data_IF_621208046646
#
_entry.id   IF_621208046646
#
_cell.length_a   1.000
_cell.length_b   1.000
_cell.length_c   1.000
_cell.angle_alpha   90.00
_cell.angle_beta   90.00
_cell.angle_gamma   90.00
#
_symmetry.space_group_name_H-M   'P 1'
#
loop_
_entity.id
_entity.type
_entity.pdbx_description
1 polymer ?
#
# COMPACT_ATOMS: atom_id res chain seq x y z
N UNK A 1 27.06 -7.11 22.22
CA UNK A 1 25.79 -6.37 21.72
C UNK A 1 24.59 -6.75 22.15
N UNK A 2 23.65 -5.68 22.80
CA UNK A 2 22.53 -5.70 22.84
C UNK A 2 21.70 -5.71 21.44
N UNK A 3 21.40 -6.74 20.91
CA UNK A 3 21.17 -7.04 19.91
C UNK A 3 19.53 -6.91 20.00
N UNK A 4 18.44 -5.90 18.99
CA UNK A 4 17.65 -6.47 18.64
C UNK A 4 16.52 -6.93 19.27
N UNK A 5 16.56 -6.55 20.65
CA UNK A 5 15.46 -7.75 21.07
C UNK A 5 13.75 -6.69 21.21
N UNK A 6 13.78 -5.57 20.89
CA UNK A 6 12.71 -4.59 20.64
C UNK A 6 12.46 -3.98 19.55
N UNK A 7 12.05 -4.73 18.72
CA UNK A 7 12.23 -4.05 17.34
C UNK A 7 11.27 -2.98 16.81
N UNK A 8 10.06 -2.60 18.11
CA UNK A 8 9.16 -1.46 18.39
C UNK A 8 8.88 -1.18 19.40
N UNK A 9 8.26 0.03 19.99
CA UNK A 9 7.03 -0.07 20.80
C UNK A 9 6.44 0.49 20.26
N UNK A 10 4.61 0.45 20.68
CA UNK A 10 3.87 1.39 20.64
C UNK A 10 2.87 1.20 22.41
N UNK A 11 2.59 2.27 22.52
CA UNK A 11 1.83 3.26 23.76
C UNK A 11 0.33 2.52 22.96
N UNK A 12 -0.14 1.30 23.53
CA UNK A 12 -1.50 1.54 23.56
C UNK A 12 -2.00 2.33 24.21
N UNK A 13 -2.18 2.16 25.43
CA UNK A 13 -3.02 3.02 26.52
C UNK A 13 -1.91 3.80 27.37
N UNK A 14 -2.71 4.20 27.71
CA UNK A 14 -1.88 5.35 29.22
C UNK A 14 -1.17 5.06 29.84
N UNK A 15 -1.37 3.56 30.37
CA UNK A 15 -0.81 2.70 31.14
C UNK A 15 0.00 1.80 30.71
N UNK A 16 -0.34 1.16 29.55
CA UNK A 16 0.25 0.47 28.73
C UNK A 16 1.02 0.55 27.77
N UNK A 17 2.12 0.19 27.50
CA UNK A 17 3.63 -0.40 25.91
C UNK A 17 3.42 -1.54 26.03
N UNK A 18 3.27 -1.70 23.96
CA UNK A 18 3.66 -2.95 23.50
C UNK A 18 4.83 -2.85 22.62
N UNK A 19 5.20 -3.79 23.37
CA UNK A 19 7.01 -4.37 22.77
C UNK A 19 6.82 -5.41 21.78
N UNK A 20 7.15 -5.08 20.64
CA UNK A 20 6.80 -5.92 19.17
C UNK A 20 8.42 -6.31 18.91
N UNK A 21 8.73 -7.57 19.34
CA UNK A 21 9.94 -8.64 18.77
C UNK A 21 9.40 -9.95 18.02
N UNK A 22 10.09 -10.70 18.85
CA UNK A 22 10.39 -12.40 18.05
C UNK A 22 8.55 -12.71 19.11
N UNK A 23 8.38 -12.11 19.99
CA UNK A 23 7.01 -11.99 20.93
C UNK A 23 6.62 -10.98 21.25
N UNK A 24 5.19 -10.98 21.35
CA UNK A 24 4.41 -9.73 22.06
C UNK A 24 4.67 -9.90 23.50
N UNK A 25 4.94 -8.73 24.08
CA UNK A 25 4.89 -8.09 25.62
C UNK A 25 4.40 -7.24 25.56
N UNK A 26 3.44 -6.95 26.74
CA UNK A 26 2.39 -5.56 27.35
C UNK A 26 3.22 -5.08 28.42
N UNK A 27 4.15 -3.95 28.74
CA UNK A 27 4.44 -3.02 30.00
C UNK A 27 3.46 -2.29 30.75
N UNK A 28 3.26 -2.76 31.44
CA UNK A 28 2.52 -2.02 32.41
C UNK A 28 3.32 -0.97 33.14
N UNK A 29 2.84 0.14 32.75
CA UNK A 29 3.84 1.27 33.29
C UNK A 29 3.64 1.87 34.97
N UNK A 30 2.79 1.11 35.28
CA UNK A 30 2.37 1.59 37.06
C UNK A 30 2.80 0.53 37.81
N UNK A 31 2.52 -0.68 36.90
CA UNK A 31 2.73 -2.04 38.09
C UNK A 31 4.42 -1.98 37.43
N UNK A 32 5.25 -1.76 36.78
CA UNK A 32 6.88 -2.13 36.17
C UNK A 32 6.67 -3.70 36.08
N UNK A 33 5.56 -4.30 35.27
CA UNK A 33 5.41 -5.79 35.14
C UNK A 33 5.27 -5.86 33.66
N UNK A 34 6.12 -6.67 33.05
CA UNK A 34 5.52 -7.85 31.84
C UNK A 34 4.36 -8.60 31.93
N UNK A 35 3.85 -8.47 31.16
CA UNK A 35 2.87 -9.68 30.35
C UNK A 35 2.94 -10.16 29.06
N UNK A 36 3.24 -11.39 28.50
CA UNK A 36 3.60 -12.29 27.57
C UNK A 36 2.03 -12.29 26.69
N UNK A 37 2.08 -11.80 25.67
CA UNK A 37 0.98 -11.52 24.69
C UNK A 37 0.61 -12.58 23.97
N UNK A 38 -0.59 -13.49 24.23
CA UNK A 38 -0.28 -14.89 23.22
C UNK A 38 -1.54 -14.73 22.16
N UNK A 39 -1.79 -15.32 21.01
CA UNK A 39 -2.49 -15.68 20.30
C UNK A 39 -3.88 -17.09 20.91
N UNK A 40 -4.87 -17.31 20.47
CA UNK A 40 -5.89 -18.42 20.70
C UNK A 40 -4.83 -19.10 21.65
N UNK A 41 -5.55 -20.44 22.33
CA UNK A 41 -4.97 -21.52 22.39
C UNK A 41 -3.70 -21.28 23.31
N UNK A 42 -3.23 -19.63 23.67
CA UNK A 42 -1.90 -19.84 24.17
C UNK A 42 -0.56 -19.59 22.98
N UNK A 43 -1.08 -19.93 22.08
CA UNK A 43 -0.15 -19.62 20.91
C UNK A 43 0.85 -18.70 20.83
N UNK A 44 2.04 -18.55 20.90
CA UNK A 44 3.23 -17.69 20.40
C UNK A 44 2.90 -17.05 18.94
N UNK A 45 2.35 -15.41 18.90
CA UNK A 45 2.63 -15.03 17.91
C UNK A 45 3.68 -14.59 17.32
N UNK A 46 4.64 -14.59 16.11
CA UNK A 46 5.95 -14.33 16.14
C UNK A 46 5.71 -13.82 14.32
N UNK A 47 6.32 -12.98 14.25
CA UNK A 47 6.51 -12.63 12.56
C UNK A 47 6.99 -10.79 13.12
N UNK A 48 6.73 -10.06 11.78
CA UNK A 48 7.39 -8.30 11.71
C UNK A 48 6.06 -8.28 12.06
N UNK A 49 5.55 -7.70 13.31
CA UNK A 49 4.12 -7.73 14.11
C UNK A 49 3.98 -5.58 13.92
N UNK A 50 3.11 -5.65 13.58
CA UNK A 50 2.97 -3.68 12.79
C UNK A 50 1.68 -3.38 13.61
N UNK A 51 1.88 -2.64 14.98
CA UNK A 51 0.48 -2.12 15.50
C UNK A 51 0.19 -0.85 14.74
N UNK A 52 -1.48 -1.10 14.23
CA UNK A 52 -1.97 0.15 14.21
C UNK A 52 -3.66 0.25 15.59
N UNK A 53 -3.73 1.49 15.44
CA UNK A 53 -5.09 1.87 16.72
C UNK A 53 -6.11 1.84 15.79
N UNK A 54 -7.36 1.50 16.20
CA UNK A 54 -8.68 1.87 15.84
C UNK A 54 -9.46 2.72 17.08
N UNK A 55 -10.30 3.54 16.88
CA UNK A 55 -11.16 4.83 17.82
C UNK A 55 -11.81 4.03 18.95
N UNK A 56 -12.06 2.77 18.63
CA UNK A 56 -12.76 2.10 19.98
C UNK A 56 -11.92 1.57 21.28
N UNK A 57 -10.67 1.64 21.42
CA UNK A 57 -9.81 1.15 22.26
C UNK A 57 -9.23 -0.22 21.99
N UNK A 58 -8.87 -0.71 20.68
CA UNK A 58 -8.79 -1.87 20.20
C UNK A 58 -7.59 -1.63 19.51
N UNK A 59 -6.61 -2.17 20.21
CA UNK A 59 -5.25 -2.13 18.79
C UNK A 59 -5.13 -3.66 18.09
N UNK A 60 -4.99 -3.34 16.49
CA UNK A 60 -4.65 -4.69 15.84
C UNK A 60 -3.07 -4.08 15.50
N UNK A 61 -2.73 -5.81 15.32
CA UNK A 61 -1.42 -6.00 14.95
C UNK A 61 -1.63 -7.39 14.16
N UNK A 62 -0.70 -6.43 12.86
CA UNK A 62 -0.31 -7.80 11.69
C UNK A 62 0.80 -8.26 12.32
N UNK A 63 0.71 -9.59 11.04
CA UNK A 63 1.62 -10.66 10.81
C UNK A 63 1.93 -10.50 9.86
N UNK A 64 2.31 -11.83 8.86
CA UNK A 64 2.16 -11.94 7.74
C UNK A 64 1.14 -12.50 6.46
N UNK A 65 0.68 -13.29 7.64
CA UNK A 65 -1.09 -13.70 7.65
C UNK A 65 -2.46 -13.42 7.64
N UNK A 66 -1.84 -12.73 9.10
CA UNK A 66 -3.16 -12.51 9.61
C UNK A 66 -3.25 -10.92 10.50
N UNK A 67 -4.24 -10.90 10.73
CA UNK A 67 -4.81 -9.12 11.77
C UNK A 67 -5.18 -9.76 13.09
N UNK A 68 -4.33 -9.24 14.02
CA UNK A 68 -5.35 -9.61 15.66
C UNK A 68 -5.29 -8.49 15.99
N UNK A 69 -6.57 -8.77 16.93
CA UNK A 69 -7.46 -7.52 17.75
C UNK A 69 -6.72 -8.08 18.81
N UNK A 70 -6.42 -7.06 19.63
CA UNK A 70 -5.95 -7.00 20.91
C UNK A 70 -7.12 -5.74 22.05
N UNK A 71 -7.55 -6.33 22.67
CA UNK A 71 -8.27 -5.53 23.80
C UNK A 71 -7.54 -4.65 24.63
N UNK A 72 -8.14 -3.52 25.13
CA UNK A 72 -7.34 -2.68 26.55
C UNK A 72 -7.40 -4.02 27.40
N UNK A 73 -6.16 -3.92 27.82
CA UNK A 73 -6.51 -4.38 29.42
C UNK A 73 -6.11 -6.16 29.25
N UNK A 74 -6.61 -6.46 28.13
CA UNK A 74 -6.29 -7.91 27.89
C UNK A 74 -4.77 -8.44 27.29
N UNK A 75 -4.53 -10.06 27.58
CA UNK A 75 -3.16 -10.24 27.41
C UNK A 75 -3.24 -11.42 25.98
N UNK A 76 -4.60 -11.13 25.50
CA UNK A 76 -4.90 -12.42 24.31
C UNK A 76 -5.31 -11.52 23.12
N UNK A 77 -4.91 -12.09 22.31
CA UNK A 77 -4.99 -11.43 20.37
C UNK A 77 -5.97 -12.63 19.85
N UNK A 78 -6.69 -11.89 19.36
CA UNK A 78 -7.65 -12.39 19.01
C UNK A 78 -7.70 -12.41 17.25
N UNK A 79 -7.48 -13.48 15.96
CA UNK A 79 -7.59 -13.14 15.20
C UNK A 79 -8.99 -12.74 14.47
N UNK A 80 -8.54 -11.39 14.01
CA UNK A 80 -9.72 -11.09 13.32
C UNK A 80 -9.40 -11.15 11.45
N UNK A 81 -8.31 -11.63 11.20
CA UNK A 81 -8.43 -11.35 9.53
C UNK A 81 -7.81 -12.24 9.48
N UNK A 82 -7.69 -13.21 8.57
CA UNK A 82 -6.25 -14.40 7.87
C UNK A 82 -6.78 -14.13 6.13
N UNK A 83 -5.26 -14.23 5.58
CA UNK A 83 -4.91 -14.14 4.09
C UNK A 83 -4.95 -15.62 3.71
N UNK A 84 -6.05 -15.48 2.76
CA UNK A 84 -6.35 -16.83 2.00
C UNK A 84 -4.38 -17.34 1.06
N UNK A 85 -4.51 -18.60 1.10
CA UNK A 85 -3.60 -19.19 0.55
C UNK A 85 -2.08 -18.45 0.74
N UNK A 86 -1.63 -17.80 -0.75
CA UNK A 86 -0.15 -17.65 -0.28
C UNK A 86 0.10 -15.67 -0.47
N UNK A 87 -1.18 -15.58 -0.19
CA UNK A 87 -1.20 -14.05 -0.12
C UNK A 87 -0.22 -13.80 1.52
N UNK A 88 0.36 -12.58 1.35
CA UNK A 88 1.76 -12.10 2.96
C UNK A 88 1.03 -10.94 2.91
N UNK A 89 0.57 -10.21 3.79
CA UNK A 89 0.43 -8.92 4.45
C UNK A 89 1.87 -7.89 4.03
N UNK A 90 1.77 -7.02 4.11
CA UNK A 90 3.06 -6.60 4.11
C UNK A 90 2.57 -5.28 4.96
N UNK A 91 1.66 -4.80 5.40
CA UNK A 91 0.89 -3.55 5.55
C UNK A 91 -0.43 -3.35 6.07
N UNK A 92 -0.88 -2.99 6.67
CA UNK A 92 -2.22 -2.91 7.22
C UNK A 92 -2.78 -1.32 7.82
N UNK A 93 -3.94 -0.77 7.46
CA UNK A 93 -4.08 0.24 7.89
C UNK A 93 -5.96 0.14 8.13
N UNK A 94 -6.83 1.17 8.89
CA UNK A 94 -7.80 1.19 9.15
C UNK A 94 -8.52 2.41 8.60
N UNK A 95 -9.54 2.87 7.71
CA UNK A 95 -10.45 4.13 7.42
C UNK A 95 -10.85 4.79 8.80
N UNK A 96 -11.70 6.09 8.61
CA UNK A 96 -12.82 6.17 9.66
C UNK A 96 -14.02 5.54 9.83
N UNK A 97 -14.22 4.55 8.95
CA UNK A 97 -15.18 3.30 9.37
C UNK A 97 -14.82 2.51 9.51
N UNK A 98 -13.67 1.80 10.47
CA UNK A 98 -13.37 0.79 10.79
C UNK A 98 -12.56 -0.29 9.62
N UNK A 99 -12.84 0.21 8.88
CA UNK A 99 -12.84 -0.79 7.61
C UNK A 99 -11.02 -0.97 7.43
N UNK A 100 -10.61 -2.45 7.07
CA UNK A 100 -9.30 -2.74 6.87
C UNK A 100 -8.88 -2.58 5.50
N UNK A 101 -7.72 -1.86 4.86
CA UNK A 101 -6.59 -1.87 3.68
C UNK A 101 -5.19 -2.25 4.02
N UNK A 102 -5.84 -3.25 3.37
CA UNK A 102 -4.31 -3.90 3.77
C UNK A 102 -3.79 -4.81 2.07
N UNK A 103 -2.20 -4.52 2.01
CA UNK A 103 -0.88 -4.39 1.43
C UNK A 103 -1.14 -5.68 1.25
N UNK A 104 -0.55 -5.97 0.10
CA UNK A 104 -0.51 -7.76 0.17
C UNK A 104 0.81 -7.70 -1.07
N UNK A 105 1.33 -8.73 -1.44
CA UNK A 105 2.01 -9.50 -2.70
C UNK A 105 1.26 -9.82 -4.04
N UNK A 106 -0.34 -9.47 -3.77
CA UNK A 106 -1.01 -9.69 -4.64
C UNK A 106 -2.01 -8.38 -5.02
N UNK A 107 -1.65 -7.24 -4.03
CA UNK A 107 -2.07 -6.06 -4.36
C UNK A 107 -2.67 -5.40 -3.33
N UNK A 108 -4.18 -4.92 -3.44
CA UNK A 108 -4.37 -4.11 -2.52
C UNK A 108 -6.01 -4.94 -1.72
N UNK A 109 -5.79 -5.27 -0.53
CA UNK A 109 -7.23 -5.96 0.08
C UNK A 109 -8.23 -4.61 0.74
N UNK A 110 -9.33 -4.35 0.30
CA UNK A 110 -10.37 -4.39 1.14
C UNK A 110 -11.13 -5.00 2.00
N UNK A 111 -11.07 -5.08 3.57
CA UNK A 111 -11.73 -6.05 4.57
C UNK A 111 -12.86 -5.47 5.13
N UNK A 112 -14.03 -5.48 5.31
CA UNK A 112 -15.13 -4.44 6.52
C UNK A 112 -15.37 -5.90 7.09
N UNK A 113 -14.62 -5.51 8.67
CA UNK A 113 -14.46 -6.66 9.80
C UNK A 113 -15.90 -7.14 10.13
N UNK A 114 -16.75 -6.01 10.25
CA UNK A 114 -18.13 -6.44 10.54
C UNK A 114 -19.27 -7.55 9.44
N UNK A 115 -18.87 -7.17 8.40
CA UNK A 115 -19.64 -8.04 7.64
C UNK A 115 -18.77 -9.38 6.80
N UNK A 116 -17.66 -9.50 7.17
CA UNK A 116 -16.83 -10.13 6.86
C UNK A 116 -16.34 -10.38 5.36
N UNK A 117 -16.62 -9.40 4.95
CA UNK A 117 -16.55 -9.42 3.12
C UNK A 117 -15.23 -8.97 3.11
N UNK A 118 -14.62 -9.58 2.35
CA UNK A 118 -13.01 -9.12 2.04
C UNK A 118 -13.78 -9.46 0.40
N UNK A 119 -12.35 -7.72 -0.22
CA UNK A 119 -12.79 -7.68 -1.88
C UNK A 119 -11.36 -6.48 -2.29
N UNK A 120 -11.05 -7.77 -3.30
CA UNK A 120 -9.26 -7.05 -3.64
C UNK A 120 -10.39 -6.20 -4.73
N UNK A 121 -9.14 -5.47 -4.62
CA UNK A 121 -9.03 -4.06 -5.40
C UNK A 121 -8.07 -4.19 -6.67
N UNK A 122 -8.38 -4.55 -7.59
CA UNK A 122 -7.92 -5.08 -8.82
C UNK A 122 -7.28 -3.94 -9.79
N UNK A 123 -6.39 -3.65 -10.06
CA UNK A 123 -5.36 -2.54 -10.91
C UNK A 123 -4.47 -3.30 -11.45
N UNK A 124 -4.31 -2.72 -12.57
CA UNK A 124 -2.80 -2.82 -13.59
C UNK A 124 -2.14 -2.02 -13.07
N UNK A 125 -2.34 -1.14 -12.07
CA UNK A 125 -1.28 0.27 -11.70
C UNK A 125 -0.02 -0.70 -10.79
N UNK A 126 0.09 -1.78 -10.16
CA UNK A 126 0.93 -2.54 -9.34
C UNK A 126 0.81 -3.46 -9.21
N UNK A 127 1.68 -4.48 -8.70
CA UNK A 127 1.39 -5.99 -8.53
C UNK A 127 1.31 -6.21 -7.39
N UNK A 128 2.51 -5.62 -6.40
CA UNK A 128 3.07 -5.73 -5.04
C UNK A 128 2.78 -4.36 -4.54
N UNK A 129 1.60 -4.22 -3.00
CA UNK A 129 2.03 -3.10 -2.19
C UNK A 129 2.63 -3.64 -1.05
N UNK A 130 3.50 -2.62 -0.90
CA UNK A 130 4.69 -2.63 0.45
C UNK A 130 4.23 -1.70 1.89
N UNK A 131 3.50 -0.64 1.44
CA UNK A 131 3.26 0.25 2.16
C UNK A 131 1.53 0.78 2.26
N UNK A 132 0.71 0.82 3.26
CA UNK A 132 -0.89 1.29 3.34
C UNK A 132 -0.65 2.19 4.51
N UNK A 133 -1.36 3.47 4.32
CA UNK A 133 -1.81 4.39 5.24
C UNK A 133 -3.12 5.09 4.68
N UNK A 134 -4.36 4.75 5.84
CA UNK A 134 -5.54 5.42 5.71
C UNK A 134 -5.19 7.05 6.29
N UNK A 135 -5.80 8.12 5.35
CA UNK A 135 -5.40 9.45 6.04
C UNK A 135 -6.94 9.80 6.90
N UNK A 136 -7.66 8.84 7.36
CA UNK A 136 -8.72 9.14 7.92
C UNK A 136 -9.81 10.70 7.16
N UNK A 137 -9.37 10.90 6.24
CA UNK A 137 -10.43 11.62 5.46
C UNK A 137 -10.87 10.84 3.97
N UNK A 138 -11.29 9.59 3.86
CA UNK A 138 -11.46 8.56 2.40
C UNK A 138 -10.28 8.48 1.53
N UNK A 139 -9.04 8.64 2.02
CA UNK A 139 -7.74 8.52 1.28
C UNK A 139 -6.98 7.49 1.67
N UNK A 140 -6.59 6.36 0.67
CA UNK A 140 -5.45 5.19 1.42
C UNK A 140 -4.24 5.75 0.59
N UNK A 141 -2.83 6.10 1.22
CA UNK A 141 -1.99 5.99 0.38
C UNK A 141 -1.29 4.41 0.44
N UNK A 142 -0.81 4.19 -0.91
CA UNK A 142 -0.30 3.26 -1.09
C UNK A 142 1.02 3.42 -1.66
N UNK A 143 1.92 2.86 -1.08
CA UNK A 143 3.58 2.85 -1.28
C UNK A 143 3.37 1.08 -2.18
N UNK A 144 3.99 1.18 -3.93
CA UNK A 144 3.61 0.15 -4.69
C UNK A 144 4.54 0.27 -5.57
N UNK A 145 5.62 -0.25 -6.11
CA UNK A 145 6.49 -0.54 -7.35
C UNK A 145 7.32 0.59 -7.30
N UNK A 146 7.87 1.49 -6.22
CA UNK A 146 8.66 2.65 -5.98
C UNK A 146 7.63 3.61 -5.88
N UNK A 147 6.78 3.87 -6.06
CA UNK A 147 5.53 4.97 -6.37
C UNK A 147 4.60 5.02 -5.40
N UNK A 148 4.17 6.17 -5.30
CA UNK A 148 3.04 6.20 -4.14
C UNK A 148 1.50 7.12 -4.93
N UNK A 149 0.59 5.77 -4.74
CA UNK A 149 -0.60 5.99 -4.82
C UNK A 149 -1.93 6.56 -3.90
N UNK A 150 -2.60 7.26 -4.04
CA UNK A 150 -3.70 7.54 -3.41
C UNK A 150 -4.58 6.48 -3.92
N UNK A 151 -5.96 6.04 -3.24
CA UNK A 151 -6.91 5.02 -3.73
C UNK A 151 -8.24 6.30 -3.07
N UNK A 152 -8.47 6.83 -3.67
CA UNK A 152 -9.72 7.59 -3.09
C UNK A 152 -11.05 6.91 -3.07
N UNK A 153 -11.32 6.74 -1.59
CA UNK A 153 -12.63 5.80 -1.44
C UNK A 153 -13.77 6.32 -2.25
N UNK A 154 -14.11 7.62 -1.72
CA UNK A 154 -15.77 7.66 -2.54
C UNK A 154 -15.98 7.80 -4.20
N UNK A 155 -14.77 8.16 -4.57
CA UNK A 155 -14.94 8.14 -6.38
C UNK A 155 -14.05 6.55 -6.80
N UNK A 156 -13.65 5.54 -6.04
CA UNK A 156 -12.89 4.51 -6.27
C UNK A 156 -12.00 4.12 -7.39
N UNK A 157 -11.26 5.33 -7.09
CA UNK A 157 -9.58 6.11 -7.92
C UNK A 157 -8.93 5.69 -7.54
N UNK A 158 -7.51 5.56 -8.46
CA UNK A 158 -6.50 5.41 -7.73
C UNK A 158 -6.14 6.58 -9.03
N UNK A 159 -4.84 7.59 -7.92
CA UNK A 159 -4.55 8.99 -8.30
C UNK A 159 -2.68 8.60 -7.78
N UNK A 160 -2.20 8.34 -8.92
CA UNK A 160 -0.41 8.92 -9.05
C UNK A 160 0.24 9.99 -7.91
N UNK A 161 0.71 9.77 -6.99
CA UNK A 161 1.45 11.06 -6.21
C UNK A 161 2.61 10.79 -6.63
N UNK A 162 3.39 11.76 -7.65
CA UNK A 162 4.45 11.46 -8.32
C UNK A 162 5.66 13.05 -8.28
N UNK A 163 6.42 13.09 -8.58
CA UNK A 163 7.72 14.32 -8.14
C UNK A 163 7.05 15.42 -8.59
N UNK A 164 5.75 15.90 -9.49
CA UNK A 164 5.33 17.02 -9.69
C UNK A 164 4.69 17.45 -8.43
N UNK A 165 4.10 16.38 -7.58
CA UNK A 165 3.48 16.64 -6.33
C UNK A 165 4.52 16.81 -4.87
N UNK A 166 5.94 16.52 -5.35
CA UNK A 166 6.77 16.68 -4.52
C UNK A 166 7.15 15.17 -3.60
N UNK A 167 6.22 14.06 -4.48
CA UNK A 167 6.96 12.64 -3.75
C UNK A 167 8.09 12.34 -4.97
N UNK A 168 9.22 11.56 -4.38
CA UNK A 168 10.14 10.80 -5.11
C UNK A 168 9.98 9.44 -5.26
N UNK A 169 10.24 8.93 -6.51
CA UNK A 169 10.48 7.51 -6.75
C UNK A 169 11.31 6.82 -5.69
N UNK A 170 10.74 6.04 -4.89
CA UNK A 170 11.57 5.17 -3.57
C UNK A 170 10.72 4.23 -3.14
N UNK A 171 11.67 3.09 -2.82
CA UNK A 171 10.70 2.25 -1.72
C UNK A 171 10.42 2.91 -0.17
N UNK A 172 9.16 3.08 -0.15
CA UNK A 172 8.16 3.09 0.56
C UNK A 172 8.35 2.44 1.95
N UNK A 173 8.62 2.73 3.33
CA UNK A 173 9.01 1.59 4.48
C UNK A 173 6.97 0.91 5.16
N UNK A 174 6.91 0.04 5.29
CA UNK A 174 5.33 -0.51 5.23
C UNK A 174 5.62 0.05 7.03
N UNK A 175 6.56 -0.06 8.07
CA UNK A 175 6.33 0.40 9.18
C UNK A 175 6.55 2.29 9.50
N UNK A 176 7.17 2.70 8.24
CA UNK A 176 7.65 4.12 8.89
C UNK A 176 6.39 4.99 8.16
N UNK A 177 5.34 5.20 9.08
CA UNK A 177 4.16 6.01 8.35
C UNK A 177 3.49 6.20 10.33
N UNK A 178 2.99 7.81 9.62
CA UNK A 178 2.31 7.87 10.96
C UNK A 178 0.87 9.57 10.25
N UNK A 179 0.10 9.29 10.61
CA UNK A 179 -1.49 10.40 11.08
C UNK A 179 -0.82 11.14 11.89
N UNK A 180 -1.36 12.45 11.89
CA UNK A 180 -1.25 13.34 13.13
C UNK A 180 -2.54 13.77 13.40
N UNK A 181 -2.59 14.64 14.54
CA UNK A 181 -4.36 14.98 15.21
C UNK A 181 -4.89 15.99 13.85
N UNK A 182 -4.04 16.86 13.12
CA UNK A 182 -4.19 17.36 12.08
C UNK A 182 -4.82 17.02 10.76
N UNK A 183 -4.58 15.61 10.71
CA UNK A 183 -4.37 14.75 9.20
C UNK A 183 -3.56 14.50 8.69
N UNK A 184 -2.13 15.53 8.75
CA UNK A 184 -1.41 15.36 7.89
C UNK A 184 -0.41 13.42 8.08
N UNK A 185 -0.13 13.08 6.68
CA UNK A 185 0.85 12.13 6.44
C UNK A 185 1.48 12.13 6.63
N UNK A 186 2.55 11.47 7.29
CA UNK A 186 3.95 11.22 7.42
C UNK A 186 4.32 9.80 6.44
N UNK A 187 4.68 9.58 5.59
CA UNK A 187 5.44 8.45 5.07
C UNK A 187 7.11 8.54 5.21
N UNK A 188 7.45 7.11 5.48
CA UNK A 188 9.50 7.50 5.67
C UNK A 188 9.40 6.47 4.35
N UNK A 189 10.44 6.61 4.11
CA UNK A 189 11.43 5.57 2.47
C UNK A 189 12.32 5.92 2.83
N UNK A 190 13.27 5.11 2.03
CA UNK A 190 14.65 5.19 2.26
C UNK A 190 16.01 5.83 2.28
N UNK A 191 15.31 6.86 1.92
CA UNK A 191 16.09 7.96 1.39
C UNK A 191 15.56 9.13 2.46
N UNK A 192 14.76 9.06 2.93
CA UNK A 192 14.14 10.61 4.39
C UNK A 192 12.62 10.02 4.36
N UNK A 193 11.89 11.07 4.25
CA UNK A 193 9.99 11.41 5.31
C UNK A 193 9.67 12.50 3.95
N UNK A 194 8.59 11.82 3.76
CA UNK A 194 7.15 12.64 2.93
C UNK A 194 6.77 13.28 3.93
N UNK A 195 6.09 14.19 4.11
CA UNK A 195 4.87 14.76 4.44
C UNK A 195 3.90 15.29 3.65
N UNK A 196 2.70 14.64 3.91
CA UNK A 196 1.32 15.17 2.76
C UNK A 196 0.58 16.02 3.76
N UNK A 197 0.20 17.28 3.42
CA UNK A 197 -0.82 17.52 3.89
C UNK A 197 -1.80 17.05 4.32
N UNK A 198 -2.55 16.95 5.49
CA UNK A 198 -4.08 16.36 5.73
C UNK A 198 -5.46 16.85 4.73
N UNK A 199 -5.07 18.22 4.50
CA UNK A 199 -6.08 19.18 3.40
C UNK A 199 -5.54 19.24 1.84
N UNK A 200 -4.52 18.11 1.90
CA UNK A 200 -4.81 18.00 0.07
C UNK A 200 -5.38 17.38 -0.55
N UNK A 201 -6.05 18.56 -1.67
CA UNK A 201 -7.26 18.40 -2.11
C UNK A 201 -6.53 17.38 -3.68
N UNK A 202 -6.80 16.22 -3.81
CA UNK A 202 -6.39 15.39 -4.87
C UNK A 202 -6.93 15.92 -6.06
N UNK A 203 -6.75 16.86 -7.51
CA UNK A 203 -7.39 16.96 -8.61
C UNK A 203 -7.40 15.56 -9.42
N UNK A 204 -8.86 14.99 -9.42
CA UNK A 204 -8.75 14.26 -9.76
C UNK A 204 -9.23 13.88 -11.93
N UNK A 205 -8.19 14.87 -11.98
CA UNK A 205 -7.54 15.19 -13.30
C UNK A 205 -7.86 13.65 -13.89
N UNK A 206 -8.43 13.60 -14.70
CA UNK A 206 -8.89 12.19 -15.45
C UNK A 206 -7.33 11.66 -16.01
N UNK A 207 -6.79 10.30 -15.86
CA UNK A 207 -5.75 9.92 -16.13
C UNK A 207 -5.85 10.21 -17.56
N UNK A 208 -4.26 11.06 -18.05
CA UNK A 208 -4.37 11.53 -19.28
C UNK A 208 -4.60 10.62 -20.55
N UNK A 209 -5.25 10.64 -21.53
CA UNK A 209 -6.04 9.81 -22.80
C UNK A 209 -4.52 9.07 -23.15
N UNK A 210 -3.74 8.16 -23.23
CA UNK A 210 -2.72 8.19 -24.07
C UNK A 210 -3.16 7.40 -25.79
N UNK A 211 -2.47 8.47 -26.23
CA UNK A 211 -2.59 8.17 -28.16
C UNK A 211 -1.38 7.39 -28.59
N UNK A 212 -1.90 6.51 -29.05
CA UNK A 212 -0.84 5.74 -30.14
C UNK A 212 -0.53 6.85 -31.46
N UNK A 213 -0.05 7.14 -31.28
CA UNK A 213 1.19 7.67 -32.19
C UNK A 213 1.48 7.20 -33.47
N UNK A 214 2.80 5.90 -33.18
CA UNK A 214 2.36 5.13 -34.55
C UNK A 214 3.21 3.74 -33.88
N UNK A 215 3.44 2.77 -34.42
CA UNK A 215 4.03 1.82 -34.49
C UNK A 215 5.59 1.86 -35.83
N UNK A 216 6.27 1.17 -35.60
CA UNK A 216 7.64 1.37 -36.18
C UNK A 216 8.24 -0.18 -36.69
N UNK A 217 8.39 -1.08 -37.37
CA UNK A 217 8.69 -2.20 -37.67
C UNK A 217 9.74 -2.27 -38.43
N UNK A 218 10.93 -2.78 -37.50
CA UNK A 218 12.34 -2.82 -38.72
C UNK A 218 12.71 -0.91 -39.21
N UNK A 219 12.45 -0.30 -38.25
CA UNK A 219 12.85 1.15 -38.98
C UNK A 219 11.54 1.66 -39.60
N UNK A 220 10.91 0.98 -40.31
CA UNK A 220 9.62 1.36 -41.26
C UNK A 220 8.01 1.80 -40.66
N UNK A 221 7.49 2.73 -40.91
CA UNK A 221 6.35 2.95 -39.96
C UNK A 221 5.35 1.63 -40.53
N UNK A 222 4.48 0.80 -39.42
CA UNK A 222 3.30 0.07 -39.35
C UNK A 222 2.31 0.43 -40.66
N UNK A 223 2.12 0.46 -41.73
CA UNK A 223 1.29 0.88 -42.47
C UNK A 223 -0.11 1.15 -42.08
N UNK A 224 -0.79 1.81 -41.99
CA UNK A 224 -2.10 2.52 -42.00
C UNK A 224 -3.55 1.83 -41.48
N UNK A 225 -3.13 0.85 -40.51
CA UNK A 225 -4.27 0.54 -40.08
C UNK A 225 -4.60 0.78 -38.52
N UNK A 226 -4.31 1.41 -38.30
CA UNK A 226 -4.13 1.87 -36.31
C UNK A 226 -5.24 2.73 -35.82
N UNK A 227 -6.46 3.24 -36.59
CA UNK A 227 -6.86 4.27 -36.25
C UNK A 227 -8.07 3.76 -36.14
N UNK A 228 -8.87 2.48 -36.21
CA UNK A 228 -9.92 1.87 -35.52
C UNK A 228 -9.95 0.56 -34.56
N UNK A 229 -9.30 0.92 -34.01
CA UNK A 229 -9.47 -0.53 -32.78
C UNK A 229 -8.47 -1.45 -33.00
N UNK A 230 -7.93 -1.73 -31.83
CA UNK A 230 -6.80 -2.76 -31.41
C UNK A 230 -6.58 -3.92 -32.71
N UNK A 231 -6.12 -3.21 -33.67
CA UNK A 231 -5.57 -4.32 -35.00
C UNK A 231 -4.82 -5.02 -34.48
N UNK A 232 -4.67 -6.71 -34.46
CA UNK A 232 -3.47 -7.36 -33.73
C UNK A 232 -2.25 -7.14 -35.38
N UNK A 233 -1.35 -6.97 -35.39
CA UNK A 233 -0.17 -7.02 -36.03
C UNK A 233 0.52 -7.77 -35.95
N UNK A 234 0.65 -8.81 -37.09
CA UNK A 234 1.72 -9.71 -36.72
C UNK A 234 3.25 -9.32 -37.87
N UNK A 235 3.93 -9.58 -36.58
CA UNK A 235 5.12 -9.35 -37.34
C UNK A 235 6.22 -10.66 -36.77
N UNK A 236 7.70 -10.75 -37.42
CA UNK A 236 8.32 -11.67 -37.97
C UNK A 236 9.18 -11.52 -36.32
N UNK A 237 9.64 -12.99 -35.73
CA UNK A 237 9.61 -12.71 -34.51
C UNK A 237 11.12 -12.07 -34.18
N UNK A 238 12.10 -12.03 -34.94
CA UNK A 238 13.19 -11.11 -35.19
C UNK A 238 13.14 -9.62 -35.52
N UNK A 239 11.66 -9.19 -34.99
CA UNK A 239 11.32 -8.19 -35.71
C UNK A 239 11.69 -6.55 -34.40
N UNK A 240 12.51 -6.16 -34.72
CA UNK A 240 12.84 -4.53 -33.89
C UNK A 240 11.49 -3.92 -34.05
N UNK A 241 10.60 -3.74 -33.03
CA UNK A 241 9.43 -2.75 -32.85
C UNK A 241 9.56 -2.04 -31.78
N UNK A 242 9.15 -0.85 -32.62
CA UNK A 242 8.98 0.97 -31.90
C UNK A 242 7.51 1.29 -31.64
N UNK A 243 7.28 1.63 -30.07
CA UNK A 243 5.92 1.92 -30.24
C UNK A 243 6.17 3.52 -29.43
N UNK A 244 5.50 4.35 -30.43
CA UNK A 244 5.11 5.61 -29.97
C UNK A 244 3.78 6.08 -29.26
N UNK A 245 3.76 6.80 -28.08
CA UNK A 245 2.88 6.86 -27.54
C UNK A 245 2.70 8.46 -26.91
N UNK A 246 1.64 9.07 -26.74
CA UNK A 246 1.44 10.67 -26.55
C UNK A 246 0.24 10.42 -25.15
N UNK A 247 0.32 11.32 -24.70
CA UNK A 247 0.05 12.03 -23.28
C UNK A 247 -1.16 13.01 -24.52
N UNK A 248 -2.53 13.08 -24.27
CA UNK A 248 -3.35 14.15 -24.93
C UNK A 248 -3.30 15.20 -23.79
N UNK A 249 -2.67 14.97 -22.54
CA UNK A 249 -2.69 16.19 -21.35
C UNK A 249 -2.01 17.50 -21.96
N UNK A 250 -2.60 19.16 -22.22
CA UNK A 250 -2.14 19.76 -22.36
C UNK A 250 -0.91 20.73 -21.10
N UNK A 251 -0.97 20.21 -19.98
CA UNK A 251 0.17 20.53 -19.19
C UNK A 251 1.47 20.14 -19.88
N UNK A 252 2.50 21.09 -20.82
CA UNK A 252 3.49 20.87 -20.79
C UNK A 252 4.60 20.87 -20.19
N UNK A 253 4.32 21.78 -18.79
CA UNK A 253 5.22 22.13 -17.95
C UNK A 253 5.12 20.63 -16.51
N UNK A 254 4.41 19.56 -16.38
CA UNK A 254 4.69 17.94 -16.15
C UNK A 254 5.56 17.05 -16.71
N UNK A 255 6.29 17.16 -15.84
CA UNK A 255 6.83 15.63 -16.00
C UNK A 255 6.16 15.10 -15.88
N UNK A 256 6.10 13.94 -17.31
CA UNK A 256 5.29 12.80 -17.95
C UNK A 256 6.24 11.39 -16.78
N UNK A 257 5.87 10.57 -16.57
CA UNK A 257 6.79 9.28 -16.69
C UNK A 257 5.55 8.03 -16.63
N UNK A 258 6.03 7.30 -17.68
CA UNK A 258 4.84 5.96 -18.07
C UNK A 258 5.66 5.12 -17.45
N UNK A 259 4.66 3.80 -17.58
CA UNK A 259 5.18 2.82 -17.17
C UNK A 259 4.70 1.61 -18.28
N UNK A 260 5.07 0.55 -18.64
CA UNK A 260 4.86 -0.37 -19.83
C UNK A 260 5.05 -1.25 -19.03
N UNK A 261 4.38 -2.51 -19.55
CA UNK A 261 4.81 -4.15 -19.80
C UNK A 261 4.36 -4.72 -20.42
N UNK A 262 4.84 -5.90 -21.08
CA UNK A 262 5.07 -6.37 -22.34
C UNK A 262 4.41 -8.00 -21.61
N UNK A 263 3.02 -8.68 -22.08
CA UNK A 263 2.37 -9.52 -21.58
C UNK A 263 3.45 -10.86 -22.29
N UNK A 264 3.65 -11.95 -21.42
CA UNK A 264 4.64 -12.88 -22.33
C UNK A 264 6.07 -12.62 -22.24
N UNK A 265 6.47 -11.44 -21.63
CA UNK A 265 7.80 -11.14 -22.03
C UNK A 265 8.87 -10.84 -20.30
N UNK A 266 8.17 -9.73 -19.75
CA UNK A 266 7.86 -9.12 -18.43
C UNK A 266 6.56 -9.38 -17.84
N UNK A 267 6.78 -9.91 -16.49
CA UNK A 267 5.82 -9.58 -15.40
C UNK A 267 5.76 -8.65 -14.67
N UNK A 268 6.69 -7.61 -14.68
CA UNK A 268 6.80 -6.21 -14.39
C UNK A 268 7.01 -5.02 -15.16
N UNK A 269 6.66 -4.37 -14.35
CA UNK A 269 6.60 -3.06 -15.30
C UNK A 269 7.94 -2.40 -15.09
N UNK A 270 8.17 -1.62 -16.36
CA UNK A 270 9.45 -0.93 -16.21
C UNK A 270 9.12 -0.07 -16.41
#
# INVERSE_FOLDING_TARGET
AASDVYKRQYQNTPNTVLLLGDHVYQYHLKEKKFDKVTGEEGKSIVGTLVPFKHENNRTYINDFKHIYELHDGDSLLQTTFECYQDTVISSASHDEHGDFWIGSNFGLIHYNPVSQKQTHILTNLFTEVNMVQCDQRGKVWIGADNLLFAWLIQEQKFVLFGESNGAIQNEYLPNARLVNNEGDVYIGDVKGMLRIDGQLLLNTSEMPELQLLDIIINGEPAQNKLYSHPAAISVPWDSNITIRIMSKEEDIFRKKVYRYRIEGLNDQYI
#
